data_IF_561876546466
#
_entry.id   IF_561876546466
#
_cell.length_a   1.000
_cell.length_b   1.000
_cell.length_c   1.000
_cell.angle_alpha   90.00
_cell.angle_beta   90.00
_cell.angle_gamma   90.00
#
_symmetry.space_group_name_H-M   'P 1'
#
loop_
_entity.id
_entity.type
_entity.pdbx_description
1 polymer ?
#
# COMPACT_ATOMS: atom_id res chain seq x y z
N UNK A 1 0.12 21.55 -44.46
CA UNK A 1 0.00 22.51 -43.48
C UNK A 1 0.62 23.53 -44.34
N UNK A 2 2.07 24.16 -44.53
CA UNK A 2 1.98 25.23 -45.15
C UNK A 2 1.53 25.40 -46.30
N UNK A 3 0.92 24.56 -47.88
CA UNK A 3 -0.03 24.33 -48.67
C UNK A 3 -1.25 25.14 -48.31
N UNK A 4 -2.05 25.02 -47.20
CA UNK A 4 -3.33 24.96 -46.93
C UNK A 4 -3.21 26.35 -45.53
N UNK A 5 -1.70 26.94 -45.26
CA UNK A 5 -1.69 27.85 -44.51
C UNK A 5 -2.21 27.29 -43.26
N UNK A 6 -1.75 26.38 -42.60
CA UNK A 6 -2.35 25.38 -41.65
C UNK A 6 -1.07 25.11 -40.42
N UNK A 7 -1.67 25.88 -39.48
CA UNK A 7 -0.61 25.58 -38.27
C UNK A 7 -0.90 24.16 -37.55
N UNK A 8 -0.13 23.21 -37.13
CA UNK A 8 -0.54 21.97 -37.02
C UNK A 8 0.07 21.62 -35.48
N UNK A 9 -0.61 21.49 -34.09
CA UNK A 9 -0.19 21.49 -32.83
C UNK A 9 -0.34 20.06 -32.75
N UNK A 10 1.09 19.45 -32.31
CA UNK A 10 1.09 18.27 -32.13
C UNK A 10 1.41 17.59 -30.76
N UNK A 11 0.31 17.21 -30.10
CA UNK A 11 0.32 16.96 -28.55
C UNK A 11 0.48 15.47 -28.63
N UNK A 12 1.40 14.76 -27.81
CA UNK A 12 1.78 13.49 -27.55
C UNK A 12 1.22 13.29 -26.32
N UNK A 13 0.71 11.85 -26.22
CA UNK A 13 0.46 11.71 -24.71
C UNK A 13 1.80 11.35 -24.32
N UNK A 14 1.52 11.95 -22.64
CA UNK A 14 2.48 12.23 -21.66
C UNK A 14 3.56 10.82 -21.99
N UNK A 15 2.78 9.86 -21.62
CA UNK A 15 3.56 8.19 -21.58
C UNK A 15 4.44 8.37 -22.69
N UNK A 16 4.23 8.84 -24.16
CA UNK A 16 4.48 8.56 -25.11
C UNK A 16 6.11 9.34 -25.59
N UNK A 17 5.81 10.69 -24.80
CA UNK A 17 6.58 11.61 -24.74
C UNK A 17 7.97 10.87 -25.27
N UNK A 18 9.13 10.15 -24.49
CA UNK A 18 9.94 9.59 -24.65
C UNK A 18 10.28 8.23 -25.54
N UNK A 19 9.27 8.45 -26.56
CA UNK A 19 9.53 7.30 -27.19
C UNK A 19 10.33 7.99 -28.55
N UNK A 20 11.34 7.02 -28.97
CA UNK A 20 12.12 7.39 -29.89
C UNK A 20 11.69 8.15 -30.94
N UNK A 21 10.89 7.40 -31.98
CA UNK A 21 9.73 7.48 -32.95
C UNK A 21 9.43 9.70 -32.65
N UNK A 22 8.60 9.61 -31.50
CA UNK A 22 8.59 11.24 -31.24
C UNK A 22 9.82 11.89 -30.89
N UNK A 23 10.55 11.84 -30.64
CA UNK A 23 12.02 12.46 -30.10
C UNK A 23 12.60 12.94 -31.41
N UNK A 24 12.62 11.99 -32.64
CA UNK A 24 13.06 11.90 -33.46
C UNK A 24 12.23 12.95 -34.46
N UNK A 25 11.42 12.85 -34.22
CA UNK A 25 10.53 14.22 -35.41
C UNK A 25 10.18 15.48 -34.99
N UNK A 26 10.51 15.57 -33.82
CA UNK A 26 10.76 16.40 -32.55
C UNK A 26 11.53 17.80 -33.16
N UNK A 27 13.48 16.57 -33.29
CA UNK A 27 14.26 16.94 -33.66
C UNK A 27 14.39 17.39 -35.17
N UNK A 28 13.87 16.48 -36.26
CA UNK A 28 13.78 16.26 -37.30
C UNK A 28 12.58 17.43 -37.61
N UNK A 29 11.93 18.38 -37.24
CA UNK A 29 10.82 19.02 -37.58
C UNK A 29 10.93 20.83 -36.73
N UNK A 30 11.99 20.32 -35.96
CA UNK A 30 12.35 21.55 -34.71
C UNK A 30 12.06 23.33 -35.93
N UNK A 31 12.52 23.30 -37.07
CA UNK A 31 12.62 24.16 -37.66
C UNK A 31 11.19 24.67 -38.68
N UNK A 32 10.63 23.90 -38.34
CA UNK A 32 9.22 24.08 -38.95
C UNK A 32 8.25 24.83 -38.66
N UNK A 33 7.64 25.97 -39.72
CA UNK A 33 7.11 27.05 -39.09
C UNK A 33 5.76 26.53 -38.61
N UNK A 34 5.11 25.59 -39.64
CA UNK A 34 4.03 25.13 -39.67
C UNK A 34 3.72 24.17 -38.61
N UNK A 35 4.58 23.56 -37.60
CA UNK A 35 4.54 22.78 -36.97
C UNK A 35 5.09 22.76 -35.34
N UNK A 36 4.02 22.62 -34.43
CA UNK A 36 3.86 23.21 -32.91
C UNK A 36 4.25 22.23 -32.01
N UNK A 37 5.09 21.15 -31.67
CA UNK A 37 4.90 20.39 -30.83
C UNK A 37 4.67 21.12 -29.26
N UNK A 38 3.92 20.44 -28.54
CA UNK A 38 2.95 20.86 -27.53
C UNK A 38 3.84 20.02 -26.40
N UNK A 39 4.50 21.14 -25.44
CA UNK A 39 4.70 20.70 -24.24
C UNK A 39 4.02 20.39 -23.52
N UNK A 40 3.80 18.90 -22.64
CA UNK A 40 2.89 18.88 -21.84
C UNK A 40 3.36 19.41 -19.98
N UNK A 41 4.23 20.34 -20.10
CA UNK A 41 3.91 21.01 -18.69
C UNK A 41 3.48 22.28 -19.47
N UNK A 42 2.80 22.70 -20.23
CA UNK A 42 1.74 24.08 -19.96
C UNK A 42 0.30 23.19 -20.05
N UNK A 43 -0.72 23.92 -19.86
CA UNK A 43 -1.97 23.74 -19.90
C UNK A 43 -2.95 23.97 -21.06
N UNK A 44 -3.43 22.50 -22.23
CA UNK A 44 -3.32 22.20 -23.21
C UNK A 44 -4.50 22.94 -23.16
N UNK A 45 -5.38 23.09 -22.59
CA UNK A 45 -6.94 23.59 -21.96
C UNK A 45 -7.14 25.11 -22.06
N UNK A 46 -5.99 25.89 -22.44
CA UNK A 46 -5.86 27.47 -22.35
C UNK A 46 -5.86 27.62 -23.83
N UNK A 47 -6.05 26.76 -25.18
CA UNK A 47 -6.00 27.13 -26.53
C UNK A 47 -7.03 26.13 -27.17
N UNK A 48 -7.70 25.20 -26.07
CA UNK A 48 -8.77 24.61 -27.05
C UNK A 48 -9.72 25.38 -27.74
N UNK A 49 -10.33 26.50 -27.37
CA UNK A 49 -11.47 27.49 -27.49
C UNK A 49 -10.96 28.28 -29.29
N UNK A 50 -9.12 27.97 -28.96
CA UNK A 50 -8.56 28.90 -30.58
C UNK A 50 -8.00 27.54 -31.31
N UNK A 51 -8.67 26.42 -31.60
CA UNK A 51 -8.56 25.32 -32.33
C UNK A 51 -9.78 25.23 -33.76
N UNK A 52 -9.13 25.42 -34.39
CA UNK A 52 -10.54 25.44 -35.60
C UNK A 52 -10.81 23.66 -35.86
N UNK A 53 -9.76 22.61 -36.05
CA UNK A 53 -9.87 21.40 -36.57
C UNK A 53 -9.10 21.30 -35.70
N UNK A 54 -9.71 19.78 -35.00
CA UNK A 54 -9.13 18.38 -34.18
C UNK A 54 -8.82 17.41 -34.87
N UNK A 55 -7.98 16.95 -35.28
CA UNK A 55 -7.31 15.39 -35.72
C UNK A 55 -7.11 14.57 -34.77
N UNK A 56 -7.65 13.35 -34.12
CA UNK A 56 -7.51 12.78 -33.45
C UNK A 56 -7.52 11.05 -33.80
N UNK A 57 -6.81 10.35 -33.02
CA UNK A 57 -7.05 8.85 -32.96
C UNK A 57 -8.02 8.39 -32.18
N UNK A 58 -7.64 7.49 -31.35
CA UNK A 58 -9.16 6.84 -30.26
C UNK A 58 -8.73 8.03 -29.07
N UNK A 59 -8.38 8.84 -28.95
CA UNK A 59 -8.38 9.94 -27.89
C UNK A 59 -9.82 10.10 -27.33
N UNK A 60 -10.28 10.41 -26.09
CA UNK A 60 -11.29 10.87 -25.83
C UNK A 60 -11.30 12.48 -25.51
N UNK A 61 -10.33 12.92 -26.06
CA UNK A 61 -10.05 14.56 -25.80
C UNK A 61 -11.15 15.37 -26.53
N UNK A 62 -11.72 14.00 -28.25
CA UNK A 62 -12.35 15.55 -28.52
C UNK A 62 -13.64 15.46 -27.92
N UNK A 63 -14.16 15.14 -26.74
CA UNK A 63 -15.48 16.08 -25.53
C UNK A 63 -15.00 17.01 -25.52
N UNK A 64 -13.89 17.21 -24.68
CA UNK A 64 -13.33 18.42 -24.97
C UNK A 64 -13.37 20.12 -25.64
N UNK A 65 -12.91 19.58 -26.87
CA UNK A 65 -13.06 20.24 -27.91
C UNK A 65 -14.38 21.07 -28.51
N UNK A 66 -15.58 19.54 -28.31
CA UNK A 66 -16.64 19.95 -28.38
C UNK A 66 -17.05 20.95 -27.30
N UNK A 67 -16.71 20.51 -26.36
CA UNK A 67 -17.34 21.74 -25.57
C UNK A 67 -16.22 23.07 -25.41
N UNK A 68 -15.26 23.35 -26.13
CA UNK A 68 -14.76 24.15 -26.65
C UNK A 68 -15.55 25.22 -27.39
N UNK A 69 -16.03 24.48 -28.41
CA UNK A 69 -16.73 24.93 -29.51
C UNK A 69 -16.10 24.84 -30.64
N UNK A 70 -15.60 23.64 -30.58
CA UNK A 70 -14.87 22.83 -31.95
C UNK A 70 -15.93 22.40 -33.34
N UNK A 71 -15.86 23.11 -34.19
CA UNK A 71 -16.89 22.45 -35.29
C UNK A 71 -16.45 21.55 -35.84
N UNK A 72 -14.84 21.50 -36.83
CA UNK A 72 -14.05 20.51 -37.29
C UNK A 72 -13.58 19.27 -37.02
N UNK A 73 -13.91 18.19 -37.34
CA UNK A 73 -12.96 16.74 -36.90
C UNK A 73 -12.58 16.02 -37.80
N UNK A 74 -11.43 15.18 -37.53
CA UNK A 74 -10.58 14.24 -38.49
C UNK A 74 -10.07 13.14 -37.73
N UNK A 75 -11.03 11.62 -37.76
CA UNK A 75 -10.05 10.94 -36.90
C UNK A 75 -9.42 9.75 -38.05
N UNK A 76 -8.08 9.63 -38.15
CA UNK A 76 -7.03 9.48 -38.07
C UNK A 76 -7.11 7.81 -37.47
N UNK A 77 -7.51 6.76 -38.27
CA UNK A 77 -7.65 5.80 -37.24
C UNK A 77 -7.12 4.20 -38.37
N UNK A 78 -5.71 4.53 -38.64
CA UNK A 78 -5.05 3.92 -39.50
C UNK A 78 -5.00 2.09 -39.20
N UNK A 79 -5.38 2.13 -38.06
CA UNK A 79 -5.18 0.44 -37.42
C UNK A 79 -6.39 0.46 -36.42
N UNK A 80 -7.59 0.51 -37.03
CA UNK A 80 -9.07 0.55 -36.78
C UNK A 80 -9.28 -1.15 -36.98
N UNK A 81 -8.92 -1.81 -38.10
CA UNK A 81 -9.08 -3.20 -38.31
C UNK A 81 -8.59 -3.83 -37.60
N UNK A 82 -7.50 -3.36 -36.74
CA UNK A 82 -6.69 -4.21 -35.91
C UNK A 82 -7.80 -5.11 -34.95
N UNK A 83 -7.83 -6.60 -34.41
CA UNK A 83 -8.64 -7.16 -33.64
C UNK A 83 -8.37 -6.85 -32.13
N UNK A 84 -7.36 -6.02 -31.79
CA UNK A 84 -6.60 -6.01 -30.51
C UNK A 84 -7.30 -4.54 -29.97
N UNK A 85 -8.12 -4.13 -30.74
CA UNK A 85 -8.66 -2.67 -30.29
C UNK A 85 -10.48 -3.16 -29.97
N UNK A 86 -10.89 -3.29 -28.91
CA UNK A 86 -12.33 -3.29 -28.43
C UNK A 86 -12.51 -2.12 -27.69
N UNK A 87 -13.32 -1.91 -28.60
CA UNK A 87 -14.54 -0.45 -27.85
C UNK A 87 -15.83 -1.19 -27.40
N UNK A 88 -16.06 -0.39 -26.37
CA UNK A 88 -17.19 -0.66 -25.55
C UNK A 88 -18.25 -0.41 -26.27
N UNK A 89 -18.58 0.57 -27.07
CA UNK A 89 -19.81 1.27 -28.06
C UNK A 89 -18.95 1.55 -29.34
N UNK A 90 -20.13 1.55 -30.29
CA UNK A 90 -19.52 1.76 -31.97
C UNK A 90 -18.79 3.07 -31.71
N UNK A 91 -17.60 3.01 -32.29
CA UNK A 91 -16.73 4.31 -32.34
C UNK A 91 -17.02 5.00 -33.83
N UNK A 92 -17.99 4.59 -34.65
CA UNK A 92 -18.36 5.27 -35.62
C UNK A 92 -19.66 6.40 -35.06
N UNK A 93 -20.30 5.57 -34.32
CA UNK A 93 -21.80 6.36 -33.62
C UNK A 93 -21.33 7.33 -32.26
N UNK A 94 -20.18 7.21 -31.69
CA UNK A 94 -20.32 8.45 -30.63
C UNK A 94 -18.59 9.10 -31.07
N UNK A 95 -17.89 9.23 -32.28
CA UNK A 95 -17.23 10.25 -32.31
C UNK A 95 -17.48 10.94 -33.60
N UNK A 96 -16.66 12.40 -34.14
CA UNK A 96 -17.40 13.01 -34.69
C UNK A 96 -16.12 13.16 -35.93
N UNK A 97 -16.85 13.25 -37.17
CA UNK A 97 -16.11 13.68 -38.43
C UNK A 97 -15.45 12.74 -39.20
N UNK A 98 -14.66 12.70 -40.24
CA UNK A 98 -14.38 11.80 -41.25
C UNK A 98 -13.24 11.15 -40.91
N UNK A 99 -13.70 9.92 -40.79
CA UNK A 99 -12.85 8.23 -40.54
C UNK A 99 -11.79 8.26 -42.07
N UNK A 100 -10.52 9.21 -41.66
CA UNK A 100 -9.64 8.66 -42.26
C UNK A 100 -8.32 7.23 -42.02
N UNK A 101 -8.47 6.00 -42.46
CA UNK A 101 -7.93 5.07 -42.90
C UNK A 101 -6.31 4.91 -43.15
N UNK A 102 -5.40 5.76 -43.59
CA UNK A 102 -4.42 6.00 -44.15
C UNK A 102 -3.98 7.06 -44.25
N UNK A 103 -2.60 7.45 -44.60
CA UNK A 103 -2.17 8.93 -44.97
C UNK A 103 -2.69 10.07 -46.04
N UNK A 104 -2.97 9.12 -47.03
CA UNK A 104 -3.37 9.90 -47.99
C UNK A 104 -4.91 10.29 -48.37
N UNK A 105 -5.91 9.76 -47.56
CA UNK A 105 -6.91 10.18 -47.08
C UNK A 105 -6.93 11.23 -45.96
N UNK A 106 -6.18 11.10 -45.35
CA UNK A 106 -6.10 12.41 -44.07
C UNK A 106 -5.92 13.80 -45.21
N UNK A 107 -4.40 13.32 -45.55
CA UNK A 107 -4.20 14.48 -46.45
C UNK A 107 -5.42 15.54 -47.59
N UNK A 108 -5.97 14.04 -47.75
CA UNK A 108 -7.33 14.80 -48.80
C UNK A 108 -8.32 15.39 -47.76
N UNK A 109 -8.72 14.95 -46.49
CA UNK A 109 -9.61 15.24 -45.91
C UNK A 109 -9.32 16.75 -45.60
N UNK A 110 -7.77 16.84 -44.89
CA UNK A 110 -7.11 18.11 -44.82
C UNK A 110 -7.25 18.80 -45.70
N UNK A 111 -7.29 19.18 -46.66
CA UNK A 111 -7.23 20.21 -47.92
C UNK A 111 -9.22 20.15 -48.19
N UNK A 112 -10.24 19.74 -47.64
CA UNK A 112 -11.72 19.54 -47.98
C UNK A 112 -12.36 19.86 -46.58
N UNK A 113 -12.12 19.88 -44.98
CA UNK A 113 -12.53 19.67 -44.20
C UNK A 113 -13.94 20.52 -43.67
N UNK A 114 -13.30 22.22 -44.26
CA UNK A 114 -14.33 22.88 -44.20
C UNK A 114 -15.69 22.85 -44.75
N UNK A 115 -15.87 21.83 -45.66
CA UNK A 115 -16.91 21.75 -46.48
C UNK A 115 -17.75 20.34 -46.52
N UNK A 116 -17.06 19.88 -45.00
CA UNK A 116 -17.67 18.87 -44.45
C UNK A 116 -18.73 19.14 -43.60
N UNK A 117 -19.73 19.08 -44.22
CA UNK A 117 -21.04 19.23 -42.73
C UNK A 117 -21.08 18.03 -41.55
N UNK A 118 -20.45 18.21 -40.25
CA UNK A 118 -20.39 17.26 -39.33
C UNK A 118 -21.87 17.70 -38.16
N UNK A 119 -22.40 19.13 -38.15
CA UNK A 119 -23.56 19.50 -37.44
C UNK A 119 -24.28 18.49 -36.68
N UNK A 120 -25.35 17.57 -37.46
CA UNK A 120 -26.21 16.95 -37.17
C UNK A 120 -25.32 15.64 -35.77
N UNK A 121 -24.29 15.22 -36.20
CA UNK A 121 -23.35 14.01 -36.03
C UNK A 121 -22.73 15.07 -34.40
N UNK A 122 -22.53 16.70 -34.34
CA UNK A 122 -22.00 16.97 -33.50
C UNK A 122 -22.81 17.22 -32.30
N UNK A 123 -24.00 17.64 -33.00
CA UNK A 123 -25.57 17.91 -32.09
C UNK A 123 -25.36 16.47 -30.83
N UNK A 124 -25.78 15.39 -32.06
CA UNK A 124 -25.98 13.95 -31.19
C UNK A 124 -24.78 13.69 -30.42
N UNK A 125 -23.94 14.09 -30.98
CA UNK A 125 -22.61 13.90 -29.95
C UNK A 125 -22.35 14.35 -28.60
N UNK A 126 -22.54 15.51 -28.68
CA UNK A 126 -22.16 17.22 -27.59
C UNK A 126 -23.53 16.24 -26.52
N UNK A 127 -25.34 15.86 -26.98
CA UNK A 127 -25.67 15.27 -26.14
C UNK A 127 -25.42 14.19 -25.39
N UNK A 128 -24.58 13.42 -25.70
CA UNK A 128 -24.14 12.21 -25.40
C UNK A 128 -23.59 12.59 -24.11
N UNK A 129 -22.24 13.01 -24.28
CA UNK A 129 -21.43 13.34 -23.40
C UNK A 129 -21.17 14.79 -22.76
N UNK A 130 -22.38 15.74 -23.26
CA UNK A 130 -22.36 16.71 -22.30
C UNK A 130 -23.90 17.43 -22.22
N UNK A 131 -24.87 16.39 -21.65
CA UNK A 131 -25.53 16.49 -21.01
C UNK A 131 -26.17 17.64 -20.02
N UNK A 132 -25.21 17.92 -19.26
CA UNK A 132 -25.44 19.19 -18.53
C UNK A 132 -24.06 20.15 -18.54
N UNK A 133 -23.79 20.71 -20.50
CA UNK A 133 -23.19 21.61 -20.25
C UNK A 133 -23.45 23.26 -20.02
N UNK A 134 -24.26 23.40 -19.52
CA UNK A 134 -24.34 24.77 -18.81
C UNK A 134 -23.78 25.42 -17.27
N UNK A 135 -23.67 26.20 -17.34
CA UNK A 135 -23.17 27.38 -16.48
C UNK A 135 -23.65 26.96 -15.03
N UNK A 136 -24.84 26.75 -14.96
CA UNK A 136 -25.16 26.31 -13.61
C UNK A 136 -24.93 24.60 -12.88
N UNK A 137 -23.89 23.90 -14.13
CA UNK A 137 -23.96 22.79 -13.84
C UNK A 137 -23.25 22.44 -12.69
N UNK A 138 -21.99 23.17 -11.65
CA UNK A 138 -21.55 22.90 -10.68
C UNK A 138 -22.77 22.95 -10.05
N UNK A 139 -23.27 24.15 -9.68
CA UNK A 139 -24.42 24.47 -8.48
C UNK A 139 -25.69 23.01 -8.64
N UNK A 140 -25.98 22.52 -9.40
CA UNK A 140 -26.67 21.31 -9.96
C UNK A 140 -25.95 20.09 -9.11
N UNK A 141 -24.55 19.91 -9.15
CA UNK A 141 -23.92 19.11 -8.43
C UNK A 141 -23.90 19.50 -7.09
N UNK A 142 -23.81 20.49 -6.96
CA UNK A 142 -23.72 20.59 -5.32
C UNK A 142 -25.01 20.95 -4.73
N UNK A 143 -26.33 21.31 -5.37
CA UNK A 143 -27.16 20.79 -4.48
C UNK A 143 -27.94 19.41 -4.80
N UNK A 144 -27.34 18.86 -5.52
CA UNK A 144 -27.62 17.49 -5.60
C UNK A 144 -27.04 16.62 -4.61
N UNK A 145 -25.72 16.87 -4.38
CA UNK A 145 -24.38 16.34 -3.31
C UNK A 145 -24.91 17.07 -1.95
N UNK A 146 -25.67 18.27 -1.82
CA UNK A 146 -26.61 18.85 -0.29
C UNK A 146 -27.56 17.81 -0.07
N UNK A 147 -28.80 17.61 -1.07
CA UNK A 147 -29.97 16.85 -1.12
C UNK A 147 -29.83 16.00 -0.77
N UNK A 148 -28.49 14.76 -1.18
CA UNK A 148 -28.32 13.61 -0.96
C UNK A 148 -27.60 13.99 0.68
N UNK A 149 -27.36 14.64 1.40
CA UNK A 149 -27.23 14.00 2.41
C UNK A 149 -28.08 13.13 2.89
N UNK A 150 -27.21 11.90 3.92
CA UNK A 150 -28.13 11.04 4.32
C UNK A 150 -28.58 11.01 5.30
N UNK A 151 -29.84 10.95 6.33
CA UNK A 151 -29.63 10.77 7.75
C UNK A 151 -28.18 10.91 8.18
N UNK A 152 -27.81 11.76 9.50
CA UNK A 152 -26.63 11.80 10.07
C UNK A 152 -26.24 10.27 10.68
N UNK A 153 -25.76 9.40 10.14
CA UNK A 153 -25.35 8.02 10.25
C UNK A 153 -24.11 8.08 10.95
N UNK A 154 -24.08 8.43 12.16
CA UNK A 154 -22.91 8.62 13.05
C UNK A 154 -21.58 7.54 12.63
N UNK A 155 -20.65 7.40 11.60
CA UNK A 155 -20.39 6.80 11.14
C UNK A 155 -19.19 6.21 12.67
N UNK A 156 -18.60 5.01 12.57
CA UNK A 156 -17.98 4.83 13.80
C UNK A 156 -16.28 5.53 13.24
N UNK A 157 -15.61 5.20 14.67
CA UNK A 157 -13.88 5.27 14.35
C UNK A 157 -13.30 3.62 13.77
N UNK A 158 -12.28 4.11 12.63
CA UNK A 158 -11.46 2.92 12.99
C UNK A 158 -10.40 2.91 13.72
N UNK A 159 -10.51 1.86 14.55
CA UNK A 159 -9.15 1.71 15.64
C UNK A 159 -8.65 0.85 14.70
N UNK A 160 -7.16 0.79 14.86
CA UNK A 160 -5.69 -0.18 14.65
C UNK A 160 -4.87 -0.01 15.29
N UNK A 161 -4.91 -1.66 15.96
CA UNK A 161 -3.82 -1.48 16.60
C UNK A 161 -2.31 -2.65 16.38
N UNK A 162 -1.19 -2.28 16.53
CA UNK A 162 -0.32 -3.35 15.82
C UNK A 162 -0.09 -4.44 17.24
N UNK A 163 0.25 -5.53 16.92
CA UNK A 163 0.35 -6.59 17.79
C UNK A 163 1.49 -6.54 19.15
N UNK A 164 2.58 -7.00 18.51
CA UNK A 164 3.76 -7.50 19.24
C UNK A 164 4.25 -5.74 19.88
N UNK A 165 4.99 -5.56 21.20
CA UNK A 165 4.76 -4.92 22.11
C UNK A 165 3.83 -3.46 21.72
N UNK A 166 3.04 -3.87 21.64
CA UNK A 166 0.91 -3.05 21.56
C UNK A 166 0.06 -3.78 22.36
N UNK A 167 -0.03 -5.38 22.17
CA UNK A 167 -1.14 -6.22 22.28
C UNK A 167 -0.39 -7.11 23.33
N UNK A 168 0.39 -7.52 23.06
CA UNK A 168 1.30 -8.34 24.14
C UNK A 168 3.09 -8.32 23.86
N UNK A 169 3.23 -8.98 24.64
CA UNK A 169 5.33 -8.56 24.79
C UNK A 169 5.52 -10.17 24.76
N UNK A 170 6.98 -9.96 24.82
CA UNK A 170 8.03 -11.21 24.89
C UNK A 170 8.11 -11.37 26.45
N UNK A 171 8.71 -12.35 27.13
CA UNK A 171 9.24 -12.81 28.05
C UNK A 171 10.56 -12.60 28.41
N UNK A 172 11.14 -12.54 26.97
CA UNK A 172 12.23 -12.17 26.96
C UNK A 172 12.98 -10.88 26.60
N UNK A 173 13.90 -10.28 26.77
CA UNK A 173 14.17 -8.84 27.10
C UNK A 173 14.64 -8.29 25.43
N UNK A 174 14.47 -9.31 24.62
CA UNK A 174 15.04 -9.30 23.25
C UNK A 174 14.67 -10.67 22.60
N UNK A 175 14.25 -10.15 21.24
CA UNK A 175 13.34 -11.33 20.04
C UNK A 175 14.13 -11.94 19.80
N UNK A 176 15.61 -12.12 20.17
CA UNK A 176 16.84 -13.37 19.75
C UNK A 176 16.35 -14.32 21.10
N UNK A 177 16.23 -13.70 22.19
CA UNK A 177 16.27 -14.61 23.24
C UNK A 177 15.16 -15.95 23.29
N UNK A 178 14.22 -15.57 22.38
CA UNK A 178 13.79 -17.03 21.78
C UNK A 178 14.57 -17.82 21.04
N UNK A 179 15.54 -17.57 20.09
CA UNK A 179 16.24 -18.47 19.53
C UNK A 179 17.18 -19.34 20.24
N UNK A 180 17.79 -18.71 21.50
CA UNK A 180 18.31 -19.32 22.49
C UNK A 180 17.34 -20.34 23.46
N UNK A 181 16.64 -20.37 23.15
CA UNK A 181 15.75 -21.44 23.92
C UNK A 181 15.35 -22.53 22.97
N UNK A 182 15.25 -21.93 21.59
CA UNK A 182 15.32 -23.07 20.43
C UNK A 182 16.84 -23.97 20.21
N UNK A 183 17.88 -23.22 20.46
CA UNK A 183 19.66 -23.82 20.90
C UNK A 183 19.42 -24.70 22.02
N UNK A 184 18.85 -24.72 23.26
CA UNK A 184 18.86 -25.69 24.14
C UNK A 184 18.01 -26.69 24.11
N UNK A 185 17.32 -26.34 23.06
CA UNK A 185 16.38 -27.91 22.86
C UNK A 185 16.93 -28.45 21.40
N UNK A 186 17.99 -27.75 20.49
CA UNK A 186 18.87 -28.81 19.68
C UNK A 186 20.23 -28.91 20.56
N UNK A 187 20.35 -28.37 21.77
CA UNK A 187 21.55 -29.52 22.54
C UNK A 187 20.78 -30.88 23.03
N UNK A 188 19.74 -30.44 23.60
CA UNK A 188 18.98 -31.76 24.35
C UNK A 188 18.88 -33.07 23.61
N UNK A 189 18.46 -32.46 21.82
CA UNK A 189 18.04 -33.54 20.97
C UNK A 189 19.44 -33.90 20.50
N UNK A 190 20.22 -33.16 20.73
CA UNK A 190 21.42 -33.59 19.55
C UNK A 190 21.71 -34.55 18.34
N UNK A 191 20.74 -34.09 17.45
CA UNK A 191 20.59 -34.88 16.07
C UNK A 191 21.05 -33.16 15.16
N UNK A 192 21.54 -32.30 15.46
CA UNK A 192 22.04 -31.21 14.74
C UNK A 192 23.79 -31.11 14.74
N UNK A 193 23.83 -30.23 13.49
CA UNK A 193 25.29 -29.98 13.35
C UNK A 193 26.16 -28.85 14.31
N UNK A 194 27.12 -29.49 15.07
CA UNK A 194 27.57 -28.77 16.15
C UNK A 194 27.91 -27.60 15.71
N UNK A 195 28.59 -26.81 14.85
CA UNK A 195 28.27 -25.61 14.38
C UNK A 195 27.09 -24.62 14.64
N UNK A 196 26.14 -25.25 14.15
CA UNK A 196 24.83 -24.64 14.08
C UNK A 196 24.83 -24.60 15.23
N UNK A 197 24.20 -25.17 16.42
CA UNK A 197 23.84 -25.46 17.78
C UNK A 197 24.74 -24.54 18.42
N UNK A 198 26.28 -24.55 18.17
CA UNK A 198 26.40 -23.71 19.06
C UNK A 198 26.35 -21.64 18.85
N UNK A 199 25.98 -21.83 17.64
CA UNK A 199 25.80 -20.26 16.88
C UNK A 199 24.33 -20.04 16.79
N UNK A 200 23.54 -20.56 16.95
CA UNK A 200 22.01 -21.07 16.80
C UNK A 200 21.77 -19.72 16.17
N UNK A 201 21.73 -18.89 17.58
CA UNK A 201 20.96 -17.65 17.27
C UNK A 201 20.87 -16.78 16.60
N UNK A 202 22.43 -16.43 16.60
CA UNK A 202 23.88 -15.47 15.07
C UNK A 202 23.40 -16.04 13.93
N UNK A 203 23.01 -16.99 13.82
CA UNK A 203 22.70 -18.08 11.96
C UNK A 203 21.93 -17.62 11.87
N UNK A 204 20.12 -17.82 12.84
CA UNK A 204 19.51 -17.97 12.55
C UNK A 204 19.34 -15.77 12.13
N UNK A 205 19.33 -15.20 13.30
CA UNK A 205 19.46 -13.81 12.88
C UNK A 205 20.16 -13.66 11.40
N UNK A 206 21.15 -13.89 11.38
CA UNK A 206 21.71 -13.93 9.53
C UNK A 206 21.10 -14.26 8.38
N UNK A 207 20.41 -15.17 8.87
CA UNK A 207 19.30 -16.21 7.88
C UNK A 207 18.72 -15.04 7.64
N UNK A 208 17.63 -14.55 8.57
CA UNK A 208 16.44 -13.76 8.41
C UNK A 208 17.54 -12.29 7.44
N UNK A 209 18.17 -11.98 7.96
CA UNK A 209 18.54 -10.73 7.16
C UNK A 209 19.67 -10.88 5.50
N UNK A 210 19.92 -12.23 5.69
CA UNK A 210 20.20 -12.26 4.06
C UNK A 210 18.82 -12.55 3.21
N UNK A 211 17.89 -12.98 3.71
CA UNK A 211 16.80 -12.98 3.04
C UNK A 211 15.86 -11.73 2.97
N UNK A 212 16.16 -10.68 3.92
CA UNK A 212 15.67 -9.49 3.23
C UNK A 212 16.28 -8.61 2.50
N UNK A 213 17.74 -9.05 2.41
CA UNK A 213 18.70 -8.34 1.37
C UNK A 213 18.63 -8.63 0.34
N UNK A 214 18.24 -9.91 -0.20
CA UNK A 214 17.95 -10.30 -1.52
C UNK A 214 16.51 -9.54 -1.55
N UNK A 215 15.34 -9.61 -0.86
CA UNK A 215 14.57 -8.86 -1.50
C UNK A 215 14.45 -7.43 -1.70
N UNK A 216 15.33 -6.94 -0.69
CA UNK A 216 16.13 -5.21 -0.98
C UNK A 216 16.52 -5.19 -2.38
N UNK A 217 17.01 -6.04 -2.80
CA UNK A 217 18.03 -6.63 -3.99
C UNK A 217 17.16 -6.65 -5.10
N UNK A 218 16.10 -7.58 -5.09
CA UNK A 218 15.42 -7.31 -5.63
C UNK A 218 14.12 -6.62 -6.10
N UNK A 219 13.49 -6.08 -5.42
CA UNK A 219 13.24 -4.58 -5.51
C UNK A 219 13.74 -3.90 -6.34
N UNK A 220 15.67 -2.95 -5.66
CA UNK A 220 16.24 -2.60 -6.27
C UNK A 220 16.22 -2.65 -8.01
N UNK A 221 16.56 -4.09 -8.33
CA UNK A 221 16.06 -4.62 -9.82
C UNK A 221 14.92 -4.83 -10.49
N UNK A 222 13.79 -4.15 -9.91
CA UNK A 222 12.30 -4.54 -10.34
C UNK A 222 12.15 -5.71 -10.81
N UNK A 223 12.69 -6.70 -10.13
CA UNK A 223 12.09 -7.93 -10.01
C UNK A 223 11.16 -8.94 -9.41
N UNK A 224 10.74 -7.69 -8.11
CA UNK A 224 9.96 -8.14 -7.58
C UNK A 224 9.23 -6.98 -6.65
N UNK A 225 8.03 -7.12 -6.66
CA UNK A 225 7.25 -5.67 -5.49
C UNK A 225 7.22 -6.22 -4.29
N UNK A 226 7.07 -7.47 -3.88
CA UNK A 226 7.37 -7.75 -2.29
C UNK A 226 8.65 -7.49 -1.66
N UNK A 227 8.05 -7.17 -0.88
CA UNK A 227 9.06 -6.55 0.78
C UNK A 227 9.26 -7.08 1.98
N UNK A 228 7.74 -7.86 2.14
CA UNK A 228 7.92 -8.62 3.23
C UNK A 228 8.50 -10.89 3.12
N UNK A 229 9.55 -11.01 3.96
CA UNK A 229 9.95 -11.57 4.52
C UNK A 229 8.74 -13.31 4.40
N UNK A 230 8.78 -14.05 4.29
CA UNK A 230 7.90 -15.36 5.06
C UNK A 230 8.94 -15.86 5.65
N UNK A 231 8.45 -16.59 6.66
CA UNK A 231 8.98 -17.57 7.85
C UNK A 231 9.68 -18.66 7.16
N UNK A 232 9.05 -19.52 6.02
CA UNK A 232 9.47 -20.75 5.55
C UNK A 232 10.55 -20.64 5.03
N UNK A 233 10.85 -19.61 4.34
CA UNK A 233 12.51 -18.96 3.60
C UNK A 233 13.56 -18.58 4.64
N UNK A 234 13.39 -18.42 5.73
CA UNK A 234 14.47 -18.05 6.72
C UNK A 234 15.37 -19.16 6.97
N UNK A 235 14.21 -20.51 6.98
CA UNK A 235 14.22 -21.99 7.57
C UNK A 235 15.07 -22.74 6.18
N UNK A 236 14.43 -22.10 4.67
CA UNK A 236 15.07 -22.63 3.76
C UNK A 236 16.22 -21.97 3.53
N UNK A 237 17.00 -21.10 3.59
CA UNK A 237 18.16 -20.48 3.89
C UNK A 237 19.37 -21.21 4.46
N UNK A 238 18.20 -21.56 5.76
CA UNK A 238 19.44 -22.09 7.02
C UNK A 238 19.51 -23.46 6.06
N UNK A 239 18.49 -24.35 5.66
CA UNK A 239 19.22 -25.23 5.42
C UNK A 239 20.21 -25.45 4.51
N UNK A 240 20.18 -24.72 3.18
CA UNK A 240 20.77 -24.33 2.11
C UNK A 240 22.01 -24.58 2.58
N UNK A 241 22.44 -23.55 3.50
CA UNK A 241 23.87 -23.33 3.86
C UNK A 241 24.23 -24.44 5.14
N UNK A 242 23.81 -25.22 5.68
CA UNK A 242 23.87 -25.95 6.70
C UNK A 242 23.24 -27.51 6.32
N UNK A 243 23.12 -27.68 5.33
CA UNK A 243 22.76 -29.05 4.73
C UNK A 243 21.68 -30.30 5.25
N UNK A 244 20.62 -29.30 5.96
CA UNK A 244 19.64 -29.79 6.86
C UNK A 244 18.74 -30.66 6.06
N UNK A 245 17.83 -32.04 6.71
CA UNK A 245 17.17 -32.37 6.14
C UNK A 245 15.78 -31.77 6.31
N UNK A 246 14.92 -31.96 5.94
CA UNK A 246 13.41 -31.87 6.04
C UNK A 246 13.10 -31.58 7.50
N UNK A 247 13.27 -32.86 8.11
CA UNK A 247 12.76 -33.18 9.38
C UNK A 247 13.59 -32.39 10.11
N UNK A 248 15.01 -31.81 10.44
CA UNK A 248 15.76 -30.88 11.15
C UNK A 248 14.85 -29.58 10.60
N UNK A 249 14.87 -29.88 9.76
CA UNK A 249 14.20 -28.10 9.17
C UNK A 249 12.39 -27.82 9.77
N UNK A 250 11.55 -29.06 10.29
CA UNK A 250 10.65 -29.29 10.94
C UNK A 250 11.13 -29.06 12.06
N UNK A 251 11.53 -29.71 13.36
CA UNK A 251 11.94 -29.57 14.36
C UNK A 251 12.23 -28.44 14.80
N UNK A 252 12.89 -27.76 13.86
CA UNK A 252 13.27 -25.81 14.34
C UNK A 252 12.22 -25.12 14.23
N UNK A 253 11.62 -25.10 13.09
CA UNK A 253 10.54 -24.85 13.31
C UNK A 253 9.37 -24.47 14.04
N UNK A 254 9.41 -26.12 14.45
CA UNK A 254 7.97 -26.11 15.73
C UNK A 254 8.50 -25.66 16.91
N UNK A 255 9.89 -25.85 17.58
CA UNK A 255 10.27 -25.56 18.76
C UNK A 255 10.71 -24.01 18.48
N UNK A 256 10.95 -22.66 17.52
CA UNK A 256 10.70 -21.77 17.68
C UNK A 256 9.07 -21.16 17.83
N UNK A 257 8.02 -21.92 17.21
CA UNK A 257 6.84 -21.66 17.44
C UNK A 257 6.51 -22.11 18.81
N UNK A 258 6.94 -22.92 19.37
CA UNK A 258 6.45 -23.47 20.48
C UNK A 258 7.00 -22.36 21.91
N UNK A 259 8.54 -22.08 21.19
CA UNK A 259 9.13 -21.05 22.11
C UNK A 259 8.44 -19.73 22.26
N UNK A 260 7.77 -19.44 20.85
CA UNK A 260 6.88 -17.75 20.59
C UNK A 260 5.88 -17.79 21.41
N UNK A 261 4.80 -19.37 21.32
CA UNK A 261 3.79 -19.22 22.04
C UNK A 261 4.13 -19.14 23.43
N UNK A 262 4.99 -19.57 24.16
CA UNK A 262 5.44 -19.83 25.89
C UNK A 262 5.82 -18.62 26.12
N UNK A 263 5.92 -17.58 25.27
CA UNK A 263 6.74 -16.31 25.75
C UNK A 263 5.90 -15.20 25.78
N UNK A 264 4.55 -15.81 25.39
CA UNK A 264 3.27 -14.46 25.30
C UNK A 264 3.24 -14.17 26.53
N UNK A 265 3.14 -12.48 26.71
CA UNK A 265 2.56 -11.72 27.76
C UNK A 265 1.99 -10.42 27.16
N UNK A 266 -0.01 -10.79 27.82
CA UNK A 266 -0.91 -9.94 27.31
C UNK A 266 -0.17 -8.35 27.92
N UNK A 267 -0.93 -7.40 27.34
CA UNK A 267 -0.89 -5.93 27.91
C UNK A 267 -2.26 -5.42 28.04
N UNK A 268 -2.73 -6.08 29.73
CA UNK A 268 -3.95 -5.31 29.43
C UNK A 268 -4.26 -4.09 29.52
N UNK A 269 -3.67 -2.99 29.69
CA UNK A 269 -4.63 -1.58 29.18
C UNK A 269 -5.08 -1.61 27.91
N UNK A 270 -4.34 -2.13 26.62
CA UNK A 270 -4.79 -1.97 25.12
C UNK A 270 -5.80 -2.73 25.16
N UNK A 271 -5.76 -4.04 25.74
CA UNK A 271 -6.83 -4.83 25.82
C UNK A 271 -7.89 -4.44 25.95
N UNK A 272 -8.25 -4.07 27.13
CA UNK A 272 -9.16 -3.09 27.92
C UNK A 272 -9.65 -1.92 26.75
N UNK A 273 -8.91 -1.59 26.49
CA UNK A 273 -9.21 -0.06 24.87
C UNK A 273 -9.93 -1.00 23.96
N UNK A 274 -9.45 -1.95 23.59
CA UNK A 274 -10.20 -2.56 22.57
C UNK A 274 -11.70 -2.87 22.65
N UNK A 275 -11.92 -3.43 23.84
CA UNK A 275 -13.08 -4.08 24.42
C UNK A 275 -14.21 -2.58 24.71
N UNK A 276 -13.25 -1.65 25.34
CA UNK A 276 -14.14 0.15 25.16
C UNK A 276 -14.81 0.21 23.58
N UNK A 277 -13.59 0.21 22.85
CA UNK A 277 -13.76 0.61 21.53
C UNK A 277 -15.04 -0.41 21.03
N UNK A 278 -15.00 -1.51 20.92
CA UNK A 278 -15.98 -2.53 20.77
C UNK A 278 -17.26 -2.01 21.41
N UNK A 279 -17.41 -2.13 22.79
CA UNK A 279 -18.62 -1.66 23.37
C UNK A 279 -19.53 0.08 23.25
N UNK A 280 -18.12 0.53 22.04
CA UNK A 280 -18.72 1.86 22.06
C UNK A 280 -19.29 1.47 20.21
N UNK A 281 -19.06 0.49 19.95
CA UNK A 281 -19.53 -0.19 18.34
C UNK A 281 -18.54 0.70 17.30
N UNK A 282 -17.47 0.78 17.78
CA UNK A 282 -16.19 1.51 16.97
C UNK A 282 -15.66 0.09 16.44
N UNK A 283 -15.46 0.24 14.75
CA UNK A 283 -14.73 -0.62 14.51
C UNK A 283 -12.89 -0.89 14.38
N UNK A 284 -12.41 -2.41 15.14
CA UNK A 284 -11.64 -2.31 15.76
C UNK A 284 -10.53 -3.58 14.48
N UNK A 285 -9.30 -3.01 14.17
CA UNK A 285 -8.85 -4.21 13.35
C UNK A 285 -7.45 -4.32 14.03
N UNK A 286 -6.74 -5.21 13.64
CA UNK A 286 -5.14 -5.47 13.83
C UNK A 286 -3.95 -5.13 12.76
N UNK A 287 -2.83 -4.76 12.53
CA UNK A 287 -2.04 -4.37 11.23
C UNK A 287 -0.72 -4.54 12.06
N UNK A 288 0.05 -5.53 11.82
CA UNK A 288 1.33 -5.73 12.14
C UNK A 288 2.48 -6.40 11.29
N UNK A 289 3.65 -5.69 10.88
CA UNK A 289 4.59 -6.04 10.28
C UNK A 289 5.47 -7.48 10.98
N UNK A 290 4.92 -8.48 10.54
CA UNK A 290 5.38 -10.14 10.54
C UNK A 290 5.66 -10.62 9.77
N UNK A 291 7.36 -11.43 9.89
CA UNK A 291 7.51 -12.61 8.93
C UNK A 291 6.37 -14.29 9.42
N UNK A 292 5.79 -14.48 10.79
CA UNK A 292 5.18 -15.54 11.32
C UNK A 292 3.58 -15.43 10.66
N UNK A 293 3.65 -16.88 10.25
CA UNK A 293 2.13 -17.17 9.01
C UNK A 293 0.89 -16.73 10.00
N UNK A 294 -0.21 -16.20 9.58
CA UNK A 294 -1.42 -15.87 10.30
C UNK A 294 -1.85 -16.69 11.37
N UNK A 295 -2.08 -17.89 11.64
CA UNK A 295 -2.20 -19.05 12.04
C UNK A 295 -1.69 -19.11 13.48
N UNK A 296 -0.13 -18.82 13.23
CA UNK A 296 0.78 -18.33 14.19
C UNK A 296 0.24 -17.36 14.96
N UNK A 297 0.13 -16.33 14.52
CA UNK A 297 -0.28 -15.00 15.22
C UNK A 297 -1.38 -15.42 15.97
N UNK A 298 -2.84 -15.77 15.08
CA UNK A 298 -3.99 -16.01 15.74
C UNK A 298 -3.52 -16.97 17.18
N UNK A 299 -2.94 -17.49 17.03
CA UNK A 299 -2.35 -18.80 18.31
C UNK A 299 -1.71 -17.79 19.18
N UNK A 300 -0.90 -16.72 19.04
CA UNK A 300 -0.24 -16.13 20.14
C UNK A 300 -1.60 -15.37 20.41
N UNK A 301 -2.20 -14.55 19.43
CA UNK A 301 -3.71 -13.45 20.14
C UNK A 301 -4.79 -14.06 21.05
N UNK A 302 -4.54 -15.50 20.74
CA UNK A 302 -5.87 -16.23 21.64
C UNK A 302 -5.32 -16.30 23.36
N UNK A 303 -3.38 -16.93 23.09
CA UNK A 303 -2.76 -16.98 24.59
C UNK A 303 -2.97 -15.53 25.28
N UNK A 304 -2.89 -15.11 24.57
CA UNK A 304 -2.83 -13.51 25.40
C UNK A 304 -4.55 -12.88 25.51
N UNK A 305 -5.62 -13.24 24.33
CA UNK A 305 -6.87 -12.79 25.01
C UNK A 305 -7.56 -13.23 23.67
N UNK A 306 -8.36 -14.49 23.92
CA UNK A 306 -8.85 -14.93 22.49
C UNK A 306 -10.28 -13.86 22.23
N UNK A 307 -10.65 -13.14 22.33
CA UNK A 307 -10.89 -12.01 21.84
C UNK A 307 -11.01 -11.32 20.25
N UNK A 308 -9.37 -11.46 20.39
CA UNK A 308 -8.48 -10.86 19.92
C UNK A 308 -8.77 -11.58 18.70
N UNK A 309 -8.83 -12.34 18.35
CA UNK A 309 -8.67 -13.63 17.06
C UNK A 309 -10.15 -13.51 16.57
N UNK A 310 -11.10 -12.69 16.74
CA UNK A 310 -12.14 -12.44 16.34
C UNK A 310 -12.12 -10.86 15.18
N UNK A 311 -10.75 -10.17 15.53
CA UNK A 311 -10.88 -8.76 14.96
C UNK A 311 -10.10 -8.86 13.54
N UNK A 312 -10.84 -8.54 12.39
CA UNK A 312 -9.83 -8.30 11.09
C UNK A 312 -8.29 -8.29 11.45
N UNK A 313 -7.58 -9.16 10.60
CA UNK A 313 -6.39 -9.26 10.76
C UNK A 313 -5.22 -9.13 9.61
N UNK A 314 -4.55 -7.84 9.45
CA UNK A 314 -3.48 -7.90 8.17
C UNK A 314 -2.49 -7.65 8.83
N UNK A 315 -1.29 -8.85 8.16
CA UNK A 315 -0.02 -9.23 8.41
C UNK A 315 0.79 -8.78 6.94
N UNK A 316 1.71 -8.15 7.09
CA UNK A 316 2.97 -8.09 5.93
C UNK A 316 3.04 -9.29 5.18
N UNK A 317 3.40 -10.21 5.69
CA UNK A 317 3.71 -12.13 5.19
C UNK A 317 2.63 -12.31 4.20
N UNK A 318 1.55 -11.78 4.35
CA UNK A 318 -0.31 -12.03 3.60
C UNK A 318 0.31 -10.93 2.53
N UNK A 319 0.43 -9.82 2.65
CA UNK A 319 0.14 -9.23 1.64
C UNK A 319 1.51 -8.72 0.92
N UNK A 320 2.90 -8.89 1.19
CA UNK A 320 3.84 -8.87 1.00
C UNK A 320 4.62 -7.30 1.03
N UNK A 321 3.81 -6.62 1.76
CA UNK A 321 3.48 -4.54 2.05
C UNK A 321 4.12 -4.87 3.39
N UNK A 322 4.82 -3.68 3.97
CA UNK A 322 5.17 -3.26 5.21
C UNK A 322 4.45 -1.79 5.32
N UNK A 323 4.21 -1.14 6.78
CA UNK A 323 3.82 0.11 7.25
C UNK A 323 4.96 0.68 7.05
N UNK A 324 6.20 0.60 6.54
CA UNK A 324 7.03 1.86 6.47
C UNK A 324 6.61 2.02 5.21
N UNK A 325 6.66 1.19 4.30
CA UNK A 325 6.02 1.75 2.86
C UNK A 325 4.64 2.49 2.84
N UNK A 326 4.36 2.53 3.89
CA UNK A 326 2.37 3.08 4.11
C UNK A 326 1.65 1.89 3.08
N UNK A 327 2.43 0.98 2.48
CA UNK A 327 1.51 0.04 1.58
C UNK A 327 0.37 -0.17 2.15
N UNK A 328 0.72 -1.45 3.67
CA UNK A 328 -0.09 -2.13 4.26
C UNK A 328 -1.41 -1.46 4.81
N UNK A 329 -0.71 -0.29 5.05
CA UNK A 329 -2.67 0.50 5.68
C UNK A 329 -3.24 1.22 4.30
N UNK A 330 -2.71 0.98 2.89
CA UNK A 330 -3.26 1.10 1.69
C UNK A 330 -3.78 -0.11 1.71
N UNK A 331 -3.12 -1.37 1.87
CA UNK A 331 -4.33 -2.82 1.46
C UNK A 331 -5.32 -2.60 2.52
N UNK A 332 -5.19 -2.09 4.18
CA UNK A 332 -6.13 -1.61 4.74
C UNK A 332 -7.63 -0.77 4.75
N UNK A 333 -7.44 -0.11 3.73
CA UNK A 333 -7.76 1.36 2.73
C UNK A 333 -8.85 0.65 2.14
N UNK A 334 -8.20 -0.12 1.17
CA UNK A 334 -8.75 -0.39 0.34
C UNK A 334 -9.74 -1.93 0.61
N UNK A 335 -9.52 -2.29 2.39
CA UNK A 335 -10.90 -3.46 2.06
C UNK A 335 -11.93 -3.01 2.67
N UNK A 336 -12.20 -1.14 2.70
CA UNK A 336 -13.27 -0.69 2.68
C UNK A 336 -13.63 -0.03 1.77
N UNK A 337 -13.72 -0.10 0.69
CA UNK A 337 -14.03 -0.16 -0.54
C UNK A 337 -15.43 -0.46 -1.23
N UNK A 338 -16.77 0.21 -1.90
CA UNK A 338 -16.55 1.51 -2.08
C UNK A 338 -16.69 2.39 -1.32
N UNK A 339 -17.30 1.46 0.14
CA UNK A 339 -17.79 2.51 1.05
C UNK A 339 -16.64 2.57 2.53
N UNK A 340 -16.49 3.69 2.35
CA UNK A 340 -15.51 3.58 3.57
C UNK A 340 -16.82 4.14 5.10
N UNK A 341 -17.09 3.26 5.92
CA UNK A 341 -17.42 3.49 6.86
C UNK A 341 -17.18 3.40 8.20
N UNK A 342 -15.96 4.40 7.94
CA UNK A 342 -15.76 5.07 9.26
C UNK A 342 -15.42 6.72 8.94
N UNK A 343 -15.25 7.60 10.10
CA UNK A 343 -15.30 8.67 10.32
C UNK A 343 -13.88 9.60 10.08
N UNK A 344 -12.84 8.63 10.90
CA UNK A 344 -11.72 8.92 10.86
C UNK A 344 -10.94 7.55 11.75
N UNK A 345 -9.74 7.62 11.40
CA UNK A 345 -8.51 6.08 11.86
C UNK A 345 -7.50 6.51 12.41
N UNK A 346 -8.11 5.95 13.76
CA UNK A 346 -6.83 6.34 15.12
C UNK A 346 -6.08 4.64 14.74
N UNK A 347 -4.55 4.79 14.52
CA UNK A 347 -3.81 3.47 15.12
C UNK A 347 -2.99 3.44 16.12
N UNK A 348 -2.63 2.60 16.70
CA UNK A 348 -1.79 2.66 18.27
C UNK A 348 -0.70 1.44 17.97
N UNK A 349 0.36 1.66 17.97
CA UNK A 349 1.74 1.05 18.06
C UNK A 349 2.72 1.49 18.70
N UNK A 350 3.77 0.57 19.22
CA UNK A 350 5.04 1.13 19.78
C UNK A 350 5.82 1.70 19.10
N UNK A 351 6.07 1.05 17.53
CA UNK A 351 7.55 1.62 17.10
C UNK A 351 7.31 2.86 16.07
N UNK A 352 7.98 4.16 16.30
CA UNK A 352 8.25 5.32 15.86
C UNK A 352 8.77 5.13 14.16
N UNK A 353 9.13 4.26 13.73
CA UNK A 353 9.27 4.25 12.23
C UNK A 353 8.19 3.67 11.17
N UNK A 354 7.30 2.59 12.12
CA UNK A 354 6.64 1.84 11.52
C UNK A 354 4.46 2.14 11.72
N UNK A 355 4.80 2.60 13.25
CA UNK A 355 3.18 3.00 13.60
C UNK A 355 3.17 4.31 13.55
N UNK A 356 4.22 5.32 13.54
CA UNK A 356 3.96 6.65 13.58
C UNK A 356 3.89 7.77 12.33
N UNK A 357 5.32 7.34 11.93
CA UNK A 357 5.76 8.24 10.87
C UNK A 357 4.96 8.17 9.35
N UNK A 358 4.93 7.15 9.29
CA UNK A 358 4.17 6.36 8.03
C UNK A 358 2.38 6.92 7.42
N UNK A 359 1.84 6.22 9.18
CA UNK A 359 0.78 6.37 9.19
C UNK A 359 0.07 8.25 9.03
N UNK A 360 1.07 9.10 9.79
CA UNK A 360 0.47 10.11 9.90
C UNK A 360 0.44 10.77 8.55
N UNK A 361 1.70 10.57 7.58
CA UNK A 361 1.30 11.19 6.07
C UNK A 361 0.40 10.50 5.02
N UNK A 362 -0.14 10.00 5.54
CA UNK A 362 -1.59 9.32 4.74
C UNK A 362 -3.05 9.89 5.85
N UNK A 363 -2.88 10.56 6.45
CA UNK A 363 -4.17 11.21 7.36
C UNK A 363 -4.31 10.29 8.58
N UNK A 364 -3.74 9.17 8.71
CA UNK A 364 -4.00 8.53 10.35
C UNK A 364 -3.36 9.12 11.45
N UNK A 365 -4.45 9.04 12.22
CA UNK A 365 -4.08 9.82 13.95
C UNK A 365 -3.64 8.77 14.23
N UNK A 366 -2.84 9.08 15.21
CA UNK A 366 -1.15 7.98 15.72
C UNK A 366 -1.33 8.15 17.47
N UNK A 367 -1.44 7.13 17.73
CA UNK A 367 -1.03 7.06 19.67
C UNK A 367 -0.27 6.18 19.25
N UNK A 368 0.92 6.69 20.48
CA UNK A 368 1.98 5.78 21.15
C UNK A 368 1.61 5.53 22.06
N UNK A 369 2.47 3.90 21.39
CA UNK A 369 2.01 2.80 22.88
C UNK A 369 3.44 2.65 23.79
N UNK A 370 3.46 2.90 25.14
CA UNK A 370 5.24 3.40 25.38
C UNK A 370 5.12 2.20 26.26
N UNK A 371 6.28 1.29 25.52
CA UNK A 371 6.46 0.36 26.78
C UNK A 371 7.49 0.85 27.86
N UNK A 372 7.35 0.22 29.07
CA UNK A 372 8.01 0.44 29.97
C UNK A 372 9.15 0.54 29.85
N UNK A 373 10.09 1.09 30.12
CA UNK A 373 11.79 0.96 30.12
C UNK A 373 12.27 0.37 31.50
N UNK A 374 13.01 0.04 31.28
CA UNK A 374 13.55 -0.68 32.96
C UNK A 374 14.54 0.91 33.33
N UNK A 375 14.53 0.74 34.63
CA UNK A 375 15.48 1.39 35.03
C UNK A 375 16.84 1.05 35.46
N UNK A 376 17.45 2.01 35.19
CA UNK A 376 19.17 1.51 35.10
C UNK A 376 19.34 0.24 35.69
N UNK A 377 18.62 0.36 37.51
CA UNK A 377 19.54 -0.89 37.85
C UNK A 377 19.03 -2.13 37.63
N UNK A 378 17.64 -1.90 36.87
CA UNK A 378 16.67 -3.34 36.46
C UNK A 378 17.84 -3.70 34.72
N UNK A 379 17.85 -2.73 34.19
CA UNK A 379 19.12 -3.14 32.86
C UNK A 379 20.37 -3.70 34.16
N UNK A 380 20.85 -3.03 34.77
CA UNK A 380 22.12 -3.86 35.12
C UNK A 380 22.07 -5.40 35.76
N UNK A 381 20.56 -5.47 36.35
CA UNK A 381 20.17 -6.68 37.10
C UNK A 381 20.20 -7.91 36.12
N UNK A 382 19.21 -7.29 34.86
CA UNK A 382 19.12 -8.13 33.65
C UNK A 382 20.53 -8.71 33.20
N UNK A 383 21.49 -7.78 32.80
CA UNK A 383 22.41 -8.30 32.12
C UNK A 383 23.42 -8.90 32.94
N UNK A 384 23.41 -9.03 34.24
CA UNK A 384 24.10 -9.79 35.39
C UNK A 384 23.80 -11.29 35.22
N UNK A 385 21.97 -11.60 35.06
CA UNK A 385 21.22 -12.65 35.11
C UNK A 385 21.34 -13.41 33.76
N UNK A 386 22.03 -12.60 32.95
CA UNK A 386 22.07 -13.35 31.49
C UNK A 386 20.75 -12.87 30.76
N UNK A 387 20.57 -12.21 29.45
CA UNK A 387 19.49 -11.25 29.18
C UNK A 387 18.34 -12.40 28.39
N UNK A 388 18.90 -13.28 28.80
CA UNK A 388 17.71 -14.30 28.18
C UNK A 388 17.11 -15.30 28.86
N UNK A 389 17.41 -15.19 30.58
CA UNK A 389 16.59 -15.87 31.82
C UNK A 389 15.32 -15.22 31.60
N UNK A 390 14.10 -16.00 30.95
CA UNK A 390 13.02 -15.45 30.81
C UNK A 390 12.12 -15.16 32.05
N UNK A 391 11.92 -16.40 33.01
CA UNK A 391 11.40 -16.08 34.01
C UNK A 391 11.39 -14.63 34.96
N UNK A 392 12.75 -14.34 34.87
CA UNK A 392 12.91 -12.82 36.01
C UNK A 392 12.33 -12.15 34.83
N UNK A 393 12.33 -11.92 33.72
CA UNK A 393 12.09 -10.73 32.57
C UNK A 393 10.90 -10.75 32.47
N UNK A 394 9.84 -11.83 32.61
CA UNK A 394 8.79 -12.11 32.35
C UNK A 394 7.88 -11.36 33.55
N UNK A 395 8.70 -11.93 34.82
CA UNK A 395 7.85 -11.14 35.81
C UNK A 395 8.26 -9.31 35.99
N UNK A 396 9.16 -8.84 35.82
CA UNK A 396 9.37 -7.51 35.42
C UNK A 396 8.47 -6.78 34.71
N UNK A 397 8.62 -7.60 33.25
CA UNK A 397 7.42 -6.58 32.52
C UNK A 397 6.34 -7.02 32.63
N UNK A 398 6.08 -7.94 33.34
CA UNK A 398 4.16 -8.26 33.99
C UNK A 398 4.12 -6.66 34.76
N UNK A 399 4.75 -7.10 35.55
CA UNK A 399 4.80 -5.86 37.02
C UNK A 399 5.35 -4.85 36.05
N UNK A 400 5.88 -4.03 35.13
CA UNK A 400 5.89 -2.78 34.52
C UNK A 400 4.62 -2.49 33.90
N UNK A 401 4.00 -3.19 33.08
CA UNK A 401 2.58 -3.35 32.39
C UNK A 401 1.22 -2.91 33.93
N UNK A 402 1.59 -3.58 34.57
CA UNK A 402 0.48 -3.45 35.88
C UNK A 402 0.88 -2.06 36.18
N UNK A 403 1.94 -1.95 36.13
CA UNK A 403 2.05 -0.46 37.23
C UNK A 403 1.96 0.78 36.37
N UNK A 404 2.24 0.65 34.72
CA UNK A 404 1.65 1.62 33.60
C UNK A 404 0.32 1.73 33.49
N UNK A 405 -0.80 0.86 34.00
CA UNK A 405 -1.82 0.73 34.29
C UNK A 405 -2.66 1.05 35.48
N UNK A 406 -1.93 1.48 36.38
CA UNK A 406 -2.51 2.01 37.90
C UNK A 406 -1.84 3.34 38.01
N UNK A 407 -2.76 5.01 38.18
CA UNK A 407 -2.31 6.12 38.45
C UNK A 407 -1.83 6.16 39.62
N UNK A 408 -0.77 6.25 39.67
CA UNK A 408 0.07 7.02 40.86
C UNK A 408 0.16 6.62 42.18
N UNK A 409 -0.17 5.40 43.00
CA UNK A 409 0.27 5.06 43.71
C UNK A 409 0.77 4.28 44.09
N UNK A 410 2.33 4.31 45.03
CA UNK A 410 3.47 3.53 45.11
C UNK A 410 4.52 2.46 44.87
N UNK A 411 5.63 3.30 44.99
CA UNK A 411 7.03 2.70 44.52
C UNK A 411 6.79 1.44 45.08
N UNK A 412 7.01 -0.32 44.65
CA UNK A 412 6.99 -1.16 44.70
C UNK A 412 8.34 -1.57 44.73
N UNK A 413 8.76 -1.95 46.14
CA UNK A 413 10.18 -2.00 46.28
C UNK A 413 10.94 -3.64 45.47
N UNK A 414 12.34 -3.60 45.11
CA UNK A 414 12.88 -4.56 44.75
C UNK A 414 13.10 -5.63 45.69
N UNK A 415 12.54 -5.30 47.02
CA UNK A 415 12.76 -6.53 47.84
C UNK A 415 11.40 -7.66 47.68
N UNK A 416 10.20 -6.70 46.55
CA UNK A 416 9.39 -7.95 46.65
C UNK A 416 9.49 -8.95 45.26
N UNK A 417 10.46 -8.89 44.48
CA UNK A 417 10.40 -9.73 43.27
C UNK A 417 11.59 -10.47 43.36
N UNK A 418 12.39 -10.57 44.43
CA UNK A 418 13.22 -11.32 44.77
C UNK A 418 13.12 -12.19 46.37
#
# INVERSE_FOLDING_TARGET
>A
CEKEHLLMIFKMHPLLEKEQGFLWAKQRYADCKWLLFWDNTNDFYEILDKIDLCIMDYSSIFTDFIAAGCKHFLRYAFDFDNDDLDFPMDYDEVTPGRKCKNFDELVQALSEYEKDDISDSLDRISKLYWEYSTSDSMDKIIDSTIAFVPEKVELPTLYSFDIFDTLFSRKVLDPVGIFYYVQEKMQEDGGFPRALVLNYPSIRKTSEANVREYYNKSIALRESEKVEIQFDEIFARMASVYNLTDEQVQKLKAWELECEYDNVVPLPEQIDMIKKYLAQKDTVILVSDMYLPKNVILEMLRRAEPMLTELPLYLSCEYGVQKVSQQLFFEVFASFEPYYDFKKWVHYGDNPIADHNPPRKIGIEVRQVTKPEFSDIQTQLVEQLGTYDSYLVAALQTRMAAKAAEPEEDSYGWEEIL
#
